data_IF_959902091704
#
_entry.id   IF_959902091704
#
_cell.length_a   1.000
_cell.length_b   1.000
_cell.length_c   1.000
_cell.angle_alpha   90.00
_cell.angle_beta   90.00
_cell.angle_gamma   90.00
#
_symmetry.space_group_name_H-M   'P 1'
#
loop_
_entity.id
_entity.type
_entity.pdbx_description
1 polymer ?
#
# COMPACT_ATOMS: atom_id res chain seq x y z
N UNK A 1 5.92 47.94 -3.22
CA UNK A 1 6.49 48.23 -1.83
C UNK A 1 5.29 47.47 -0.72
N UNK A 2 5.79 46.10 0.01
CA UNK A 2 5.14 46.01 0.73
C UNK A 2 4.66 46.80 1.82
N UNK A 3 3.69 46.85 2.40
CA UNK A 3 3.57 47.65 3.86
C UNK A 3 4.36 46.89 5.04
N UNK A 4 5.68 47.55 5.79
CA UNK A 4 6.33 46.97 6.62
C UNK A 4 4.97 46.74 7.59
N UNK A 5 5.19 44.92 8.23
CA UNK A 5 4.17 44.18 9.02
C UNK A 5 5.06 45.13 10.29
N UNK A 6 4.32 45.69 11.21
CA UNK A 6 4.85 46.29 12.55
C UNK A 6 4.75 45.31 13.37
N UNK A 7 5.60 44.29 13.71
CA UNK A 7 5.76 43.44 15.46
C UNK A 7 4.38 43.84 16.15
N UNK A 8 3.43 42.85 16.94
CA UNK A 8 2.99 43.62 17.79
C UNK A 8 3.82 44.09 18.91
N UNK A 9 3.32 44.82 19.93
CA UNK A 9 3.52 45.74 21.11
C UNK A 9 4.22 44.79 21.92
N UNK A 10 5.87 44.76 22.46
CA UNK A 10 6.38 43.57 23.14
C UNK A 10 5.53 43.30 24.57
N UNK A 11 4.55 43.88 24.94
CA UNK A 11 3.87 43.66 26.09
C UNK A 11 2.63 42.44 26.47
N UNK A 12 2.79 41.88 25.23
CA UNK A 12 1.85 40.42 24.72
C UNK A 12 3.21 39.19 24.43
N UNK A 13 4.66 39.25 24.38
CA UNK A 13 5.28 38.40 24.03
C UNK A 13 5.35 37.68 25.20
N UNK A 14 5.16 36.26 25.27
CA UNK A 14 5.84 35.23 26.14
C UNK A 14 7.09 35.17 25.54
N UNK A 15 8.28 35.61 26.36
CA UNK A 15 9.68 34.30 26.18
C UNK A 15 9.85 33.00 26.69
N UNK A 16 9.37 32.54 25.21
CA UNK A 16 9.88 31.16 25.82
C UNK A 16 11.66 30.63 25.75
N UNK A 17 12.36 29.91 26.23
CA UNK A 17 13.12 29.18 25.81
C UNK A 17 13.01 28.47 24.81
N UNK A 18 14.28 28.46 24.10
CA UNK A 18 14.30 27.75 22.39
C UNK A 18 14.07 26.42 22.55
N UNK A 19 14.96 25.83 23.51
CA UNK A 19 15.30 24.83 23.91
C UNK A 19 13.79 24.05 23.87
N UNK A 20 13.68 24.54 24.79
CA UNK A 20 11.73 23.94 26.07
C UNK A 20 11.04 23.98 24.52
N UNK A 21 10.74 24.73 23.88
CA UNK A 21 10.06 25.20 23.03
C UNK A 21 10.33 23.97 21.64
N UNK A 22 11.36 23.58 21.21
CA UNK A 22 11.70 23.12 19.83
C UNK A 22 11.42 21.42 20.66
N UNK A 23 12.19 20.95 21.85
CA UNK A 23 11.51 19.85 22.46
C UNK A 23 10.06 19.72 22.40
N UNK A 24 9.06 20.54 22.98
CA UNK A 24 8.00 20.41 23.17
C UNK A 24 7.30 20.37 21.70
N UNK A 25 7.27 20.91 20.83
CA UNK A 25 6.69 20.95 19.79
C UNK A 25 7.13 19.94 18.81
N UNK A 26 8.50 19.65 18.73
CA UNK A 26 9.39 18.71 17.71
C UNK A 26 8.31 17.49 18.69
N UNK A 27 8.17 16.78 20.28
CA UNK A 27 7.95 15.71 20.46
C UNK A 27 6.34 16.05 20.62
N UNK A 28 5.66 16.72 20.52
CA UNK A 28 4.19 16.58 20.35
C UNK A 28 3.61 16.02 18.91
N UNK A 29 4.46 16.82 17.68
CA UNK A 29 4.40 16.28 16.15
C UNK A 29 4.74 15.01 16.11
N UNK A 30 6.11 14.48 16.95
CA UNK A 30 6.15 13.55 16.09
C UNK A 30 5.83 12.39 17.17
N UNK A 31 5.18 12.23 18.27
CA UNK A 31 4.52 11.59 18.88
C UNK A 31 2.77 11.53 18.25
N UNK A 32 2.31 12.78 17.53
CA UNK A 32 1.13 12.19 16.66
C UNK A 32 1.01 12.03 15.18
N UNK A 33 2.49 12.08 14.93
CA UNK A 33 3.01 11.44 13.50
C UNK A 33 2.84 9.92 13.40
N UNK A 34 3.32 9.56 14.17
CA UNK A 34 3.37 8.27 14.57
C UNK A 34 2.41 7.36 15.30
N UNK A 35 1.62 7.70 16.32
CA UNK A 35 0.64 7.30 16.43
C UNK A 35 -0.84 7.42 16.09
N UNK A 36 -0.75 8.33 15.78
CA UNK A 36 -1.96 9.12 14.43
C UNK A 36 -2.12 9.01 13.12
N UNK A 37 -1.20 8.94 12.68
CA UNK A 37 -1.01 9.18 11.29
C UNK A 37 -0.36 7.62 10.16
N UNK A 38 1.01 7.48 10.67
CA UNK A 38 2.09 6.82 9.63
C UNK A 38 2.17 5.52 9.75
N UNK A 39 1.79 5.15 10.90
CA UNK A 39 1.68 3.70 11.59
C UNK A 39 0.53 3.09 11.72
N UNK A 40 0.11 1.72 11.14
CA UNK A 40 -0.97 1.08 11.22
C UNK A 40 -0.88 0.28 12.61
N UNK A 41 -2.35 -0.11 13.49
CA UNK A 41 -2.44 -1.06 14.04
C UNK A 41 -2.31 -2.05 13.84
N UNK A 42 -1.21 -3.04 15.42
CA UNK A 42 -0.92 -4.39 14.69
C UNK A 42 -2.45 -5.17 14.50
N UNK A 43 -3.55 -5.05 14.93
CA UNK A 43 -4.80 -5.71 15.19
C UNK A 43 -5.48 -5.65 14.10
N UNK A 44 -5.42 -4.33 13.70
CA UNK A 44 -6.35 -4.47 12.53
C UNK A 44 -5.83 -4.21 11.03
N UNK A 45 -4.46 -3.73 11.19
CA UNK A 45 -3.64 -3.17 10.32
C UNK A 45 -3.93 -1.79 9.17
N UNK A 46 -4.83 -0.80 9.92
CA UNK A 46 -5.65 0.39 9.72
C UNK A 46 -4.98 1.27 10.46
N UNK A 47 -4.15 2.38 9.43
CA UNK A 47 -4.10 3.83 9.91
C UNK A 47 -5.16 4.23 10.41
N UNK A 48 -5.27 5.75 10.76
CA UNK A 48 -6.37 6.11 11.24
C UNK A 48 -7.23 6.56 10.17
N UNK A 49 -6.95 6.83 9.49
CA UNK A 49 -7.59 7.86 7.85
C UNK A 49 -8.23 6.23 7.11
N UNK A 50 -7.90 5.11 7.24
CA UNK A 50 -8.82 4.22 6.74
C UNK A 50 -9.66 3.41 7.51
N UNK A 51 -9.43 3.35 8.57
CA UNK A 51 -10.32 3.26 9.52
C UNK A 51 -11.87 4.30 10.30
N UNK A 52 -11.10 5.46 9.98
CA UNK A 52 -12.28 6.89 9.81
C UNK A 52 -13.07 6.55 8.52
N UNK A 53 -12.15 6.13 7.29
CA UNK A 53 -13.23 5.96 6.11
C UNK A 53 -14.38 4.63 5.91
N UNK A 54 -13.85 3.47 6.55
CA UNK A 54 -14.62 2.40 6.30
C UNK A 54 -15.65 2.96 7.66
N UNK A 55 -14.93 3.53 9.03
CA UNK A 55 -16.61 3.85 9.95
C UNK A 55 -17.57 4.75 8.99
N UNK A 56 -16.99 5.92 8.42
CA UNK A 56 -17.71 6.78 7.63
C UNK A 56 -19.16 5.67 6.44
N UNK A 57 -17.98 5.10 5.85
CA UNK A 57 -18.90 4.54 5.04
C UNK A 57 -19.70 3.39 5.46
N UNK A 58 -19.79 3.11 6.48
CA UNK A 58 -21.00 2.05 7.15
C UNK A 58 -21.61 2.83 7.82
N UNK A 59 -21.90 4.24 8.39
CA UNK A 59 -22.64 4.62 8.71
C UNK A 59 -23.68 5.42 7.66
N UNK A 60 -23.07 5.39 6.53
CA UNK A 60 -23.48 5.42 5.51
C UNK A 60 -24.06 4.58 4.73
N UNK A 61 -24.28 3.02 5.17
CA UNK A 61 -25.07 2.07 4.31
C UNK A 61 -24.79 1.10 3.57
N UNK A 62 -23.25 2.21 2.97
CA UNK A 62 -22.23 1.48 2.04
C UNK A 62 -21.72 -0.02 2.02
N UNK A 63 -22.65 -0.79 2.43
CA UNK A 63 -22.02 -2.28 2.72
C UNK A 63 -22.24 -2.88 0.99
N UNK A 64 -22.11 -4.10 1.29
CA UNK A 64 -21.66 -4.77 -0.04
C UNK A 64 -22.53 -5.34 -0.85
N UNK A 65 -23.19 -5.01 -1.94
CA UNK A 65 -24.45 -5.15 -2.81
C UNK A 65 -25.66 -3.30 -2.88
N UNK A 66 -24.82 -2.93 -1.66
CA UNK A 66 -25.71 -1.15 -1.90
C UNK A 66 -25.15 -0.56 -3.06
N UNK A 67 -25.96 0.32 -3.37
CA UNK A 67 -25.95 1.51 -4.42
C UNK A 67 -24.27 2.14 -4.04
N UNK A 68 -23.83 2.46 -4.95
CA UNK A 68 -22.39 3.11 -5.06
C UNK A 68 -22.83 5.12 -4.51
N UNK A 69 -21.68 5.54 -3.58
CA UNK A 69 -22.38 6.96 -3.33
C UNK A 69 -20.95 7.37 -3.85
N UNK A 70 -21.41 8.93 -4.17
CA UNK A 70 -20.37 9.83 -4.54
C UNK A 70 -19.57 9.84 -3.43
N UNK A 71 -18.24 9.54 -3.99
CA UNK A 71 -16.89 9.71 -3.35
C UNK A 71 -16.61 11.32 -2.30
N UNK A 72 -16.99 12.31 -3.11
CA UNK A 72 -17.61 13.97 -2.46
C UNK A 72 -18.51 13.65 -1.09
N UNK A 73 -19.22 12.59 -1.16
CA UNK A 73 -20.38 12.71 0.32
C UNK A 73 -19.21 11.85 0.97
N UNK A 74 -18.98 10.83 0.92
CA UNK A 74 -17.80 9.54 1.55
C UNK A 74 -16.85 10.71 2.83
N UNK A 75 -16.28 11.59 1.80
CA UNK A 75 -14.96 12.15 1.87
C UNK A 75 -15.52 13.18 3.08
N UNK A 76 -16.93 13.92 2.30
CA UNK A 76 -17.51 15.22 3.06
C UNK A 76 -18.12 14.60 5.06
N UNK A 77 -18.47 13.39 4.95
CA UNK A 77 -18.94 12.88 6.26
C UNK A 77 -17.44 12.24 6.63
N UNK A 78 -16.45 11.80 6.37
CA UNK A 78 -14.95 11.48 7.44
C UNK A 78 -14.47 12.80 7.34
N UNK A 79 -14.43 14.22 6.90
CA UNK A 79 -13.78 14.97 7.48
C UNK A 79 -14.38 15.80 8.43
N UNK A 80 -15.78 15.75 8.29
CA UNK A 80 -16.83 16.89 9.44
C UNK A 80 -16.90 15.94 10.52
N UNK A 81 -16.99 15.05 10.90
CA UNK A 81 -17.21 14.10 11.92
C UNK A 81 -15.69 13.31 12.22
N UNK A 82 -14.73 12.85 11.73
CA UNK A 82 -13.73 11.72 12.12
C UNK A 82 -12.26 12.33 12.11
N UNK A 83 -12.32 12.81 10.83
CA UNK A 83 -10.48 13.36 10.25
C UNK A 83 -10.48 14.66 9.79
N UNK A 84 -9.61 15.32 11.14
CA UNK A 84 -9.52 17.06 10.96
C UNK A 84 -8.54 17.57 10.13
N UNK A 85 -8.42 16.63 8.50
CA UNK A 85 -7.48 17.20 7.51
C UNK A 85 -7.94 17.59 6.07
N UNK A 86 -6.82 17.79 5.47
CA UNK A 86 -7.67 17.70 4.11
C UNK A 86 -8.47 16.96 3.66
N UNK A 87 -9.38 17.20 2.44
CA UNK A 87 -9.99 16.56 2.00
C UNK A 87 -9.27 15.35 0.84
N UNK A 88 -8.55 16.00 0.03
CA UNK A 88 -7.74 15.34 -0.53
C UNK A 88 -6.86 14.08 0.00
N UNK A 89 -6.47 14.15 1.06
CA UNK A 89 -5.55 12.92 1.52
C UNK A 89 -6.44 12.70 2.30
N UNK A 90 -7.62 12.22 2.48
CA UNK A 90 -8.78 11.66 2.77
C UNK A 90 -9.08 11.11 1.40
N UNK A 91 -9.84 11.37 0.01
CA UNK A 91 -9.86 10.99 -1.01
C UNK A 91 -8.48 9.87 -1.78
N UNK A 92 -7.54 10.37 -1.50
CA UNK A 92 -6.48 9.50 -1.86
C UNK A 92 -6.23 8.24 -1.14
N UNK A 93 -6.46 8.09 0.23
CA UNK A 93 -6.57 7.18 0.96
C UNK A 93 -7.66 6.05 0.53
N UNK A 94 -8.58 6.86 -0.26
CA UNK A 94 -10.19 6.09 -0.48
C UNK A 94 -9.70 5.29 -1.89
N UNK A 95 -9.04 6.11 -2.72
CA UNK A 95 -8.98 5.54 -3.93
C UNK A 95 -7.62 4.55 -3.98
N UNK A 96 -6.71 4.45 -2.53
CA UNK A 96 -6.06 3.48 -2.68
C UNK A 96 -6.61 2.15 -2.05
N UNK A 97 -7.48 2.77 -1.60
CA UNK A 97 -7.79 1.21 -0.92
C UNK A 97 -8.81 0.46 -1.89
N UNK A 98 -9.46 1.09 -2.98
CA UNK A 98 -9.73 0.39 -3.96
C UNK A 98 -9.14 -0.17 -5.10
N UNK A 99 -7.85 0.25 -4.90
CA UNK A 99 -7.00 0.21 -6.53
C UNK A 99 -6.90 -1.22 -6.18
N UNK A 100 -7.09 -2.56 -6.85
CA UNK A 100 -6.48 -4.12 -6.75
C UNK A 100 -5.16 -4.41 -7.25
N UNK A 101 -3.83 -3.35 -7.89
CA UNK A 101 -2.93 -3.18 -7.95
C UNK A 101 -2.06 -2.76 -7.06
N UNK A 102 -2.70 -2.22 -5.72
CA UNK A 102 -1.92 -1.63 -4.47
C UNK A 102 -2.38 -2.44 -3.59
N UNK A 103 -3.68 -3.34 -3.87
CA UNK A 103 -4.52 -3.63 -2.21
C UNK A 103 -4.46 -5.33 -2.78
N UNK A 104 -3.98 -6.25 -2.34
CA UNK A 104 -4.17 -7.50 -2.20
C UNK A 104 -5.69 -7.41 -2.23
N UNK A 105 -6.51 -7.45 -1.13
CA UNK A 105 -7.91 -7.39 -0.87
C UNK A 105 -8.30 -6.16 -0.74
N UNK A 106 -9.12 -5.82 -1.63
CA UNK A 106 -9.42 -3.86 -1.92
C UNK A 106 -10.60 -3.98 -0.60
N UNK A 107 -10.48 -2.71 -0.28
CA UNK A 107 -11.64 -2.44 1.16
C UNK A 107 -12.82 -1.43 0.36
N UNK A 108 -12.34 -1.18 -0.81
CA UNK A 108 -13.57 0.00 -1.15
C UNK A 108 -13.34 -0.44 -2.72
N UNK A 109 -14.72 -1.20 -2.95
CA UNK A 109 -15.71 -0.86 -4.66
C UNK A 109 -16.00 0.23 -5.13
N UNK A 110 -14.99 0.89 -6.27
CA UNK A 110 -14.90 2.34 -6.56
C UNK A 110 -15.11 2.22 -8.10
N UNK A 111 -16.57 2.86 -8.63
CA UNK A 111 -16.80 3.16 -9.65
C UNK A 111 -16.48 4.30 -10.35
N UNK A 112 -15.70 4.07 -11.46
CA UNK A 112 -15.60 5.29 -11.95
C UNK A 112 -14.05 5.45 -12.14
N UNK A 113 -13.14 6.42 -12.42
CA UNK A 113 -11.31 6.20 -13.09
C UNK A 113 -11.01 6.91 -11.36
N UNK A 114 -10.34 5.50 -10.87
CA UNK A 114 -9.89 5.32 -9.67
C UNK A 114 -8.46 5.31 -10.16
N UNK A 115 -7.39 5.40 -11.02
CA UNK A 115 -6.39 5.58 -11.52
C UNK A 115 -6.15 4.06 -11.80
N UNK A 116 -5.16 3.81 -12.50
CA UNK A 116 -4.09 2.80 -13.49
C UNK A 116 -2.83 2.35 -13.02
N UNK A 117 -2.32 1.06 -13.26
CA UNK A 117 -1.20 0.52 -13.05
C UNK A 117 0.02 1.42 -13.92
N UNK A 118 -0.39 2.30 -14.72
CA UNK A 118 0.55 3.15 -15.61
C UNK A 118 0.97 4.10 -14.87
N UNK A 119 0.21 4.75 -13.75
CA UNK A 119 0.29 5.78 -13.12
C UNK A 119 -0.63 6.74 -12.89
N UNK A 120 -1.70 6.78 -13.74
CA UNK A 120 -2.22 7.77 -14.12
C UNK A 120 -3.43 7.94 -12.44
N UNK A 121 -3.57 9.26 -12.24
CA UNK A 121 -4.12 9.61 -11.15
C UNK A 121 -6.00 9.23 -11.54
N UNK A 122 -7.12 9.12 -10.23
CA UNK A 122 -8.14 8.64 -10.46
C UNK A 122 -8.62 10.29 -10.57
N UNK A 123 -10.01 10.34 -11.19
CA UNK A 123 -10.53 11.35 -11.53
C UNK A 123 -10.86 12.37 -10.21
N UNK A 124 -11.53 13.38 -10.00
CA UNK A 124 -11.97 13.96 -8.66
C UNK A 124 -12.61 13.44 -8.06
N UNK A 125 -12.54 13.16 -6.98
CA UNK A 125 -13.81 12.94 -5.69
C UNK A 125 -15.93 13.09 -6.26
N UNK A 126 -15.70 14.19 -7.25
CA UNK A 126 -16.77 14.71 -7.53
C UNK A 126 -17.50 13.80 -8.91
N UNK A 127 -16.56 12.73 -9.37
CA UNK A 127 -16.97 12.10 -10.82
C UNK A 127 -17.41 10.68 -9.58
N UNK A 128 -16.46 10.37 -9.32
CA UNK A 128 -15.91 8.97 -9.09
C UNK A 128 -17.37 8.72 -7.58
N UNK A 129 -17.14 7.69 -7.40
CA UNK A 129 -18.62 6.85 -6.12
C UNK A 129 -18.12 5.71 -5.81
N UNK A 130 -18.06 5.26 -4.81
CA UNK A 130 -17.71 3.89 -3.62
C UNK A 130 -18.51 3.21 -2.81
N UNK A 131 -18.72 1.93 -2.71
CA UNK A 131 -19.10 1.57 -1.36
C UNK A 131 -18.56 0.54 -0.87
N UNK A 132 -18.49 -0.12 0.29
CA UNK A 132 -17.34 -1.55 0.90
C UNK A 132 -17.24 -2.56 0.00
N UNK A 133 -16.03 -3.53 0.05
CA UNK A 133 -16.26 -4.65 -0.18
C UNK A 133 -16.65 -5.22 1.27
N UNK A 134 -16.53 -6.75 0.40
CA UNK A 134 -17.00 -7.86 1.51
C UNK A 134 -15.97 -8.08 2.30
N UNK A 135 -14.74 -7.57 1.82
CA UNK A 135 -13.69 -7.50 2.93
C UNK A 135 -13.47 -6.53 4.29
N UNK A 136 -13.73 -5.45 3.45
CA UNK A 136 -14.40 -4.54 4.67
C UNK A 136 -15.34 -4.86 5.78
N UNK A 137 -16.59 -5.69 4.85
CA UNK A 137 -17.84 -6.09 5.64
C UNK A 137 -17.13 -6.82 7.10
N UNK A 138 -16.10 -7.80 6.62
CA UNK A 138 -15.69 -8.35 7.44
C UNK A 138 -14.76 -7.80 8.48
N UNK A 139 -13.72 -6.51 8.07
CA UNK A 139 -13.16 -5.77 9.31
C UNK A 139 -14.33 -5.27 9.89
N UNK A 140 -15.19 -4.88 10.19
CA UNK A 140 -16.55 -4.35 11.24
C UNK A 140 -17.39 -5.29 11.63
N UNK A 141 -16.95 -6.53 11.36
CA UNK A 141 -18.13 -7.70 11.74
C UNK A 141 -18.18 -7.83 12.99
N UNK A 142 -19.25 -7.92 14.28
CA UNK A 142 -19.30 -7.12 15.42
C UNK A 142 -18.99 -5.88 15.54
N UNK A 143 -18.88 -5.26 14.74
CA UNK A 143 -18.75 -3.80 15.61
C UNK A 143 -19.93 -2.79 16.53
N UNK A 144 -20.72 -3.49 16.61
CA UNK A 144 -22.01 -3.26 17.26
C UNK A 144 -22.21 -3.66 18.50
N UNK A 145 -21.39 -4.89 18.88
CA UNK A 145 -21.86 -5.63 20.28
C UNK A 145 -20.41 -5.80 20.84
N UNK A 146 -20.23 -4.65 21.37
CA UNK A 146 -19.55 -4.07 22.23
C UNK A 146 -18.18 -4.66 21.99
N UNK A 147 -17.96 -4.98 20.64
CA UNK A 147 -16.45 -5.90 20.40
C UNK A 147 -15.03 -5.09 20.44
N UNK A 148 -15.02 -4.00 20.59
CA UNK A 148 -13.90 -2.70 20.56
C UNK A 148 -14.49 -1.40 21.19
N UNK A 149 -13.46 -0.93 21.61
CA UNK A 149 -13.83 0.72 22.69
C UNK A 149 -13.86 1.45 21.57
N UNK A 150 -14.68 2.72 21.68
CA UNK A 150 -15.06 3.92 21.36
C UNK A 150 -14.56 5.01 22.01
N UNK A 151 -14.26 5.78 20.88
CA UNK A 151 -13.79 7.48 21.67
C UNK A 151 -14.47 8.71 21.05
N UNK A 152 -14.75 9.75 21.41
CA UNK A 152 -14.97 11.00 21.30
C UNK A 152 -14.26 11.80 20.17
N UNK A 153 -15.07 11.86 19.07
CA UNK A 153 -14.24 12.36 18.00
C UNK A 153 -13.66 13.89 18.26
N UNK A 154 -12.68 14.31 17.20
CA UNK A 154 -11.95 15.83 18.00
C UNK A 154 -13.03 16.51 18.20
N UNK A 155 -14.09 17.08 17.34
CA UNK A 155 -14.78 18.15 17.99
C UNK A 155 -16.25 17.41 19.44
N UNK A 156 -15.71 16.38 19.74
CA UNK A 156 -16.98 15.75 20.59
C UNK A 156 -18.23 15.48 20.66
N UNK A 157 -18.40 15.61 18.99
CA UNK A 157 -20.15 15.66 19.00
C UNK A 157 -20.10 14.11 18.11
N UNK A 158 -19.25 13.24 18.07
CA UNK A 158 -19.21 11.55 17.69
C UNK A 158 -18.73 11.00 18.30
N UNK A 159 -18.95 9.47 18.19
CA UNK A 159 -17.69 8.27 18.64
C UNK A 159 -17.33 7.67 17.66
N UNK A 160 -15.94 7.66 17.24
CA UNK A 160 -14.99 6.80 16.35
C UNK A 160 -14.33 5.15 17.25
N UNK A 161 -14.72 4.19 16.57
CA UNK A 161 -13.75 3.22 17.11
C UNK A 161 -12.51 3.32 17.42
N UNK A 162 -11.53 3.32 18.07
CA UNK A 162 -10.53 3.05 18.43
C UNK A 162 -9.48 1.75 17.49
N UNK A 163 -10.32 0.89 16.97
CA UNK A 163 -9.73 -0.18 16.44
C UNK A 163 -10.96 -1.00 15.59
N UNK A 164 -10.73 -1.56 14.63
CA UNK A 164 -11.55 -2.13 14.07
C UNK A 164 -12.02 -4.04 15.06
N UNK A 165 -12.95 -4.70 15.17
CA UNK A 165 -13.01 -5.99 15.28
C UNK A 165 -11.76 -6.72 14.41
N UNK A 166 -11.93 -6.64 13.28
CA UNK A 166 -10.81 -7.42 12.45
C UNK A 166 -11.28 -8.43 12.35
N UNK A 167 -12.13 -9.35 11.83
CA UNK A 167 -12.48 -10.51 11.60
C UNK A 167 -11.77 -11.29 10.07
N UNK A 168 -10.62 -10.58 10.17
CA UNK A 168 -9.84 -10.71 8.77
C UNK A 168 -8.44 -9.59 9.33
N UNK A 169 -7.25 -11.05 8.67
CA UNK A 169 -5.79 -10.36 9.18
C UNK A 169 -5.44 -9.68 8.06
N UNK A 170 -5.73 -8.45 8.21
CA UNK A 170 -5.79 -7.38 6.99
C UNK A 170 -4.10 -6.69 7.55
N UNK A 171 -3.54 -6.69 8.33
CA UNK A 171 -1.88 -6.08 8.18
C UNK A 171 -1.12 -6.76 7.31
N UNK A 172 -1.31 -8.10 7.73
CA UNK A 172 -0.37 -8.87 6.44
C UNK A 172 -0.53 -9.24 5.48
N UNK A 173 -2.08 -9.15 5.18
CA UNK A 173 -3.30 -9.79 3.90
C UNK A 173 -2.95 -8.22 2.92
N UNK A 174 -3.25 -6.90 3.44
CA UNK A 174 -2.84 -6.33 2.37
C UNK A 174 -1.71 -5.47 2.81
N UNK A 175 -0.71 -5.71 3.57
CA UNK A 175 0.25 -4.79 3.85
C UNK A 175 0.20 -3.59 4.73
N UNK A 176 1.06 -2.90 4.53
CA UNK A 176 0.93 -1.18 5.12
C UNK A 176 2.28 -0.88 4.82
N UNK A 177 2.33 0.88 4.58
CA UNK A 177 3.60 1.50 3.89
C UNK A 177 3.14 3.00 5.02
N UNK A 178 4.37 3.79 5.52
CA UNK A 178 3.98 5.20 5.75
C UNK A 178 5.53 5.24 6.40
N UNK A 179 5.86 6.48 6.19
CA UNK A 179 7.19 7.19 6.81
C UNK A 179 6.08 8.27 8.34
N UNK A 180 6.66 8.02 9.04
CA UNK A 180 6.97 8.59 10.54
C UNK A 180 8.05 9.57 10.56
N UNK A 181 8.09 10.19 12.00
CA UNK A 181 9.11 10.59 12.61
C UNK A 181 10.11 10.03 13.14
N UNK A 182 11.34 9.83 12.14
CA UNK A 182 12.60 8.86 12.95
C UNK A 182 11.99 7.43 12.90
N UNK A 183 11.25 7.01 12.20
CA UNK A 183 10.49 5.36 11.51
C UNK A 183 10.25 5.55 10.54
N UNK A 184 9.80 3.94 10.26
CA UNK A 184 8.83 3.57 8.51
C UNK A 184 8.36 2.29 8.59
N UNK A 185 7.37 2.13 8.12
CA UNK A 185 6.17 0.94 7.95
C UNK A 185 6.75 0.48 6.28
N UNK A 186 6.93 -0.71 6.43
CA UNK A 186 6.80 -1.04 4.75
C UNK A 186 6.64 -2.75 5.17
N UNK A 187 5.51 -3.21 4.80
CA UNK A 187 4.95 -4.39 5.14
C UNK A 187 4.08 -5.33 4.06
N UNK A 188 4.63 -5.90 3.38
CA UNK A 188 4.11 -6.58 1.76
C UNK A 188 2.91 -7.23 2.20
N UNK A 189 1.98 -7.20 1.21
CA UNK A 189 0.60 -8.04 1.17
C UNK A 189 0.63 -9.33 1.25
N UNK A 190 0.17 -10.57 2.21
CA UNK A 190 0.16 -11.82 1.93
C UNK A 190 -1.32 -12.47 1.95
N UNK A 191 -1.43 -13.95 0.88
CA UNK A 191 -2.53 -14.59 0.95
C UNK A 191 -3.18 -14.71 1.95
N UNK A 192 -4.23 -14.61 1.99
CA UNK A 192 -5.10 -14.59 3.29
C UNK A 192 -5.43 -16.16 3.66
N UNK A 193 -5.32 -16.75 2.68
CA UNK A 193 -5.72 -18.41 3.05
C UNK A 193 -4.56 -18.74 3.95
N UNK A 194 -2.95 -18.66 3.61
CA UNK A 194 -2.31 -19.02 4.28
C UNK A 194 -2.09 -18.26 5.06
N UNK A 195 -2.35 -17.38 5.49
CA UNK A 195 -2.25 -16.66 7.01
C UNK A 195 -3.22 -17.18 8.11
N UNK A 196 -4.65 -17.54 7.50
CA UNK A 196 -5.57 -18.18 8.67
C UNK A 196 -4.89 -19.44 8.68
N UNK A 197 -4.79 -20.27 7.43
CA UNK A 197 -4.48 -21.93 8.20
C UNK A 197 -2.90 -21.50 9.08
N UNK A 198 -2.11 -21.00 8.88
CA UNK A 198 -0.75 -20.22 9.91
C UNK A 198 -1.19 -19.89 11.37
N UNK A 199 -2.11 -19.03 11.03
CA UNK A 199 -3.14 -18.51 12.47
C UNK A 199 -3.98 -19.21 13.76
N UNK A 200 -4.48 -20.22 12.53
CA UNK A 200 -5.17 -21.58 13.32
C UNK A 200 -4.11 -22.56 13.77
N UNK A 201 -2.86 -22.91 13.04
CA UNK A 201 -1.90 -23.26 13.41
C UNK A 201 -0.86 -23.03 15.10
N UNK A 202 -0.94 -22.14 14.82
CA UNK A 202 -0.19 -21.05 16.39
C UNK A 202 -1.25 -21.14 17.11
N UNK A 203 -2.94 -21.13 16.81
CA UNK A 203 -3.15 -21.23 17.94
C UNK A 203 -3.63 -22.40 18.65
N UNK A 204 -3.60 -23.27 18.28
CA UNK A 204 -2.92 -25.01 18.52
C UNK A 204 -1.79 -25.35 19.33
N UNK A 205 -0.44 -24.64 18.34
CA UNK A 205 0.67 -24.42 18.93
C UNK A 205 1.13 -22.96 19.16
N UNK A 206 1.53 -22.71 20.38
CA UNK A 206 1.90 -21.07 20.62
C UNK A 206 3.44 -21.15 20.75
N UNK A 207 3.86 -22.12 20.76
CA UNK A 207 5.71 -22.07 20.47
C UNK A 207 6.44 -22.57 19.19
N UNK A 208 5.30 -22.00 17.82
CA UNK A 208 5.71 -22.14 16.55
C UNK A 208 6.85 -21.57 16.04
N UNK A 209 8.04 -21.96 15.37
CA UNK A 209 8.87 -21.08 15.41
C UNK A 209 8.48 -20.58 14.08
N UNK A 210 9.30 -19.22 13.51
CA UNK A 210 8.83 -18.47 12.45
C UNK A 210 9.47 -19.15 11.18
N UNK A 211 10.52 -20.40 10.92
CA UNK A 211 10.57 -21.30 10.19
C UNK A 211 9.40 -22.48 10.09
N UNK A 212 8.96 -22.50 11.15
CA UNK A 212 7.70 -23.21 11.15
C UNK A 212 6.55 -22.98 10.07
N UNK A 213 6.29 -21.86 10.61
CA UNK A 213 5.10 -20.46 10.02
C UNK A 213 5.24 -20.58 8.65
N UNK A 214 6.36 -20.64 7.96
CA UNK A 214 6.74 -20.44 6.64
C UNK A 214 6.41 -21.73 5.66
N UNK A 215 6.24 -22.69 6.40
CA UNK A 215 5.59 -24.13 6.00
C UNK A 215 3.90 -23.24 5.39
N UNK A 216 3.48 -22.56 5.96
CA UNK A 216 1.63 -22.52 5.21
C UNK A 216 1.97 -21.22 4.90
N UNK A 217 3.07 -20.08 5.25
CA UNK A 217 3.15 -18.93 4.41
C UNK A 217 4.42 -18.75 3.73
N UNK A 218 4.56 -18.98 2.83
CA UNK A 218 5.88 -19.47 1.95
C UNK A 218 6.85 -17.83 1.42
N UNK A 219 6.04 -16.83 1.33
CA UNK A 219 6.21 -15.89 1.20
C UNK A 219 5.20 -14.62 1.06
N UNK A 220 5.54 -13.15 0.34
CA UNK A 220 4.26 -12.54 0.28
C UNK A 220 3.78 -12.56 -1.44
N UNK A 221 2.52 -12.55 -1.02
CA UNK A 221 1.51 -12.82 -2.16
C UNK A 221 1.38 -11.08 -3.02
N UNK A 222 1.81 -10.80 -3.62
CA UNK A 222 1.52 -9.38 -4.42
C UNK A 222 0.41 -9.35 -5.49
N UNK A 223 -0.21 -8.43 -5.18
CA UNK A 223 -1.29 -7.90 -6.25
C UNK A 223 -1.24 -7.90 -7.92
N UNK A 224 -0.28 -7.63 -7.86
CA UNK A 224 0.76 -7.52 -9.16
C UNK A 224 1.56 -8.70 -10.01
N UNK A 225 1.13 -9.61 -9.10
CA UNK A 225 2.46 -10.76 -8.93
C UNK A 225 3.63 -10.84 -9.57
N UNK A 226 4.68 -11.60 -9.98
CA UNK A 226 5.78 -11.94 -10.09
C UNK A 226 6.46 -12.87 -9.77
N UNK A 227 7.45 -13.20 -9.36
CA UNK A 227 8.53 -14.06 -9.27
C UNK A 227 9.61 -13.40 -7.86
N UNK A 228 9.18 -14.00 -6.60
CA UNK A 228 10.37 -13.55 -5.77
C UNK A 228 11.61 -14.88 -6.03
N UNK A 229 12.89 -14.24 -5.61
CA UNK A 229 14.09 -14.93 -6.06
C UNK A 229 14.94 -14.53 -5.07
N UNK A 230 14.18 -14.56 -3.47
CA UNK A 230 15.30 -14.78 -2.70
C UNK A 230 15.40 -16.21 -1.82
N UNK A 231 16.16 -16.30 -1.27
CA UNK A 231 16.33 -18.15 -0.59
C UNK A 231 15.72 -18.17 0.45
N UNK A 232 15.36 -19.03 0.66
CA UNK A 232 14.51 -19.61 1.68
C UNK A 232 15.20 -19.21 3.28
N UNK A 233 16.31 -19.33 3.14
CA UNK A 233 17.14 -18.94 4.67
C UNK A 233 17.00 -17.38 4.77
N UNK A 234 17.01 -16.57 3.75
CA UNK A 234 17.25 -15.15 3.46
C UNK A 234 15.02 -14.41 4.13
N UNK A 235 14.22 -15.31 3.43
CA UNK A 235 12.85 -15.19 4.00
C UNK A 235 12.84 -15.47 5.33
N UNK A 236 13.33 -16.60 5.96
CA UNK A 236 13.47 -17.02 7.27
C UNK A 236 13.84 -15.54 8.37
N UNK A 237 15.27 -15.57 7.71
CA UNK A 237 15.57 -14.44 8.69
C UNK A 237 14.95 -12.83 8.09
N UNK A 238 14.56 -12.43 7.43
CA UNK A 238 13.65 -11.55 7.15
C UNK A 238 12.34 -11.33 7.89
N UNK A 239 11.35 -12.70 8.13
CA UNK A 239 10.20 -13.01 8.93
C UNK A 239 10.83 -12.99 10.32
N UNK A 240 12.18 -13.46 10.77
CA UNK A 240 11.94 -13.84 11.88
C UNK A 240 12.62 -12.34 12.80
N UNK A 241 13.18 -11.21 12.08
CA UNK A 241 13.39 -10.08 12.19
C UNK A 241 12.36 -8.98 12.34
N UNK A 242 11.61 -9.17 11.14
CA UNK A 242 10.30 -8.09 10.90
C UNK A 242 11.19 -7.21 9.75
N UNK A 243 12.63 -7.45 8.92
CA UNK A 243 13.57 -6.83 8.69
C UNK A 243 14.63 -7.25 7.45
N UNK A 244 13.74 -6.58 6.22
CA UNK A 244 14.57 -6.93 5.36
C UNK A 244 14.29 -6.98 3.82
N UNK A 245 14.34 -7.28 2.93
CA UNK A 245 13.65 -7.15 1.71
C UNK A 245 13.27 -8.16 0.49
N UNK A 246 11.90 -8.51 -0.31
CA UNK A 246 11.89 -9.63 -1.19
C UNK A 246 12.42 -9.07 -2.54
N UNK A 247 14.01 -9.42 -3.43
CA UNK A 247 14.04 -9.51 -4.69
C UNK A 247 12.94 -10.24 -5.79
N UNK A 248 11.74 -9.61 -6.52
CA UNK A 248 11.18 -9.45 -6.85
C UNK A 248 10.95 -9.34 -8.42
N UNK A 249 11.17 -10.42 -9.49
CA UNK A 249 11.07 -10.28 -10.63
C UNK A 249 10.20 -10.60 -11.81
N UNK A 250 9.86 -9.42 -12.74
CA UNK A 250 8.95 -9.69 -13.80
C UNK A 250 8.44 -11.05 -14.10
N UNK A 251 6.90 -11.64 -14.50
CA UNK A 251 6.83 -13.01 -14.91
C UNK A 251 6.60 -12.97 -16.21
N UNK A 252 7.53 -13.15 -17.40
CA UNK A 252 7.65 -13.17 -18.79
C UNK A 252 7.64 -14.34 -19.11
N UNK A 253 7.42 -15.07 -20.45
CA UNK A 253 7.04 -16.23 -21.30
C UNK A 253 7.66 -15.84 -22.93
N UNK A 254 8.47 -16.81 -23.72
CA UNK A 254 8.70 -16.37 -25.08
C UNK A 254 7.79 -17.61 -25.59
N UNK A 255 7.65 -16.16 -26.37
CA UNK A 255 6.48 -16.50 -28.28
C UNK A 255 7.36 -16.28 -29.00
N UNK A 256 6.92 -17.89 -29.96
CA UNK A 256 7.55 -18.21 -30.91
C UNK A 256 6.38 -17.21 -31.92
N UNK A 257 7.25 -16.46 -33.18
CA UNK A 257 6.34 -15.90 -34.04
C UNK A 257 7.13 -16.63 -35.57
N UNK A 258 6.41 -15.97 -36.88
CA UNK A 258 6.50 -16.63 -37.85
C UNK A 258 7.55 -16.26 -38.64
N UNK A 259 8.29 -17.44 -38.98
CA UNK A 259 9.41 -17.48 -39.59
C UNK A 259 11.09 -17.55 -39.13
N UNK A 260 10.34 -18.34 -37.65
CA UNK A 260 11.44 -18.07 -36.88
C UNK A 260 11.89 -17.39 -36.10
N UNK A 261 11.08 -15.88 -36.06
CA UNK A 261 11.03 -14.69 -35.51
C UNK A 261 10.86 -15.34 -33.72
N UNK A 262 11.16 -14.58 -32.75
CA UNK A 262 10.59 -14.83 -31.39
C UNK A 262 10.58 -13.41 -30.44
N UNK A 263 9.55 -13.36 -29.77
CA UNK A 263 9.29 -11.70 -28.72
C UNK A 263 9.16 -12.09 -27.31
N UNK A 264 10.04 -11.51 -26.39
CA UNK A 264 9.36 -11.82 -25.01
C UNK A 264 8.50 -10.98 -24.57
N UNK A 265 7.73 -11.35 -23.85
CA UNK A 265 6.47 -10.69 -23.28
C UNK A 265 6.27 -10.56 -21.91
N UNK A 266 5.89 -10.33 -21.31
CA UNK A 266 6.19 -9.98 -19.42
C UNK A 266 4.56 -9.76 -19.64
N UNK A 267 4.17 -10.18 -18.41
CA UNK A 267 2.77 -10.49 -18.51
C UNK A 267 2.43 -10.34 -16.85
N UNK A 268 3.60 -9.85 -15.62
CA UNK A 268 3.22 -9.58 -14.48
C UNK A 268 4.85 -8.69 -14.34
N UNK A 269 4.47 -7.47 -13.39
CA UNK A 269 5.18 -6.81 -13.31
C UNK A 269 5.78 -6.77 -11.53
N UNK A 270 7.07 -6.18 -10.97
CA UNK A 270 6.93 -6.20 -9.78
C UNK A 270 5.93 -5.29 -9.06
N UNK A 271 5.64 -5.50 -7.60
CA UNK A 271 4.64 -4.28 -6.62
C UNK A 271 5.64 -2.96 -6.49
N UNK A 272 4.50 -2.02 -6.43
CA UNK A 272 4.44 -1.05 -6.36
C UNK A 272 5.48 -0.31 -7.84
N UNK A 273 5.38 -1.00 -8.91
CA UNK A 273 6.56 -0.32 -9.87
C UNK A 273 5.21 0.33 -11.08
N UNK A 274 5.46 1.42 -11.75
CA UNK A 274 4.54 2.20 -12.42
C UNK A 274 4.64 1.41 -13.81
N UNK A 275 3.52 1.21 -14.28
CA UNK A 275 4.01 0.25 -15.61
C UNK A 275 4.39 1.53 -16.80
N UNK A 276 4.21 2.49 -17.13
CA UNK A 276 4.15 3.56 -18.04
C UNK A 276 5.38 3.62 -17.39
N UNK A 277 6.11 4.21 -16.31
CA UNK A 277 7.51 4.76 -15.74
C UNK A 277 8.33 3.42 -16.35
N UNK A 278 8.35 2.14 -15.84
CA UNK A 278 8.89 1.33 -16.63
C UNK A 278 9.33 0.97 -17.82
N UNK A 279 8.47 1.14 -18.65
CA UNK A 279 8.31 1.31 -20.22
C UNK A 279 9.13 2.59 -20.65
N UNK A 280 8.59 4.01 -20.13
CA UNK A 280 9.40 4.84 -20.42
C UNK A 280 11.12 4.66 -19.90
N UNK A 281 11.18 4.09 -18.62
CA UNK A 281 12.94 3.78 -18.61
C UNK A 281 13.57 2.84 -19.63
N UNK A 282 12.44 1.81 -19.73
CA UNK A 282 13.29 0.66 -20.97
C UNK A 282 13.28 1.62 -22.17
N UNK A 283 12.77 2.34 -22.64
CA UNK A 283 12.78 3.09 -24.00
C UNK A 283 13.73 4.03 -23.84
N UNK A 284 14.24 4.47 -22.76
CA UNK A 284 15.52 5.59 -22.73
C UNK A 284 16.62 4.84 -22.49
N UNK A 285 16.82 3.71 -22.06
CA UNK A 285 18.03 2.37 -22.36
C UNK A 285 18.38 2.03 -23.28
N UNK A 286 17.22 1.70 -24.05
CA UNK A 286 17.12 1.71 -25.33
C UNK A 286 17.68 2.61 -26.55
N UNK A 287 17.14 4.05 -26.37
CA UNK A 287 17.77 5.31 -26.89
C UNK A 287 19.07 5.36 -26.36
N UNK A 288 19.70 5.60 -25.23
CA UNK A 288 21.13 5.71 -24.93
C UNK A 288 21.63 4.31 -25.27
N UNK A 289 21.36 3.46 -25.83
CA UNK A 289 22.42 2.03 -26.61
C UNK A 289 22.57 0.72 -25.29
N UNK A 290 22.19 1.43 -24.36
CA UNK A 290 22.37 0.74 -23.09
C UNK A 290 22.07 -0.95 -23.32
N UNK A 291 21.12 -1.14 -23.61
CA UNK A 291 20.51 -2.52 -24.28
C UNK A 291 20.71 -3.38 -25.71
N UNK A 292 22.03 -3.65 -25.79
CA UNK A 292 21.98 -4.31 -27.29
C UNK A 292 21.49 -5.51 -27.72
N UNK A 293 21.02 -5.81 -26.68
CA UNK A 293 20.25 -7.45 -26.91
C UNK A 293 18.55 -6.85 -27.61
N UNK A 294 17.98 -5.86 -27.36
CA UNK A 294 16.73 -5.22 -27.76
C UNK A 294 16.75 -4.73 -28.41
N UNK A 295 15.92 -5.19 -29.69
CA UNK A 295 15.65 -3.99 -31.18
C UNK A 295 14.10 -3.06 -30.52
N UNK A 296 13.19 -3.73 -29.71
CA UNK A 296 12.39 -2.86 -29.61
C UNK A 296 11.50 -2.90 -28.72
N UNK A 297 10.91 -2.31 -27.66
CA UNK A 297 9.75 -2.12 -26.81
C UNK A 297 8.38 -1.76 -27.37
N UNK A 298 7.58 -2.81 -27.06
CA UNK A 298 5.83 -2.28 -26.89
C UNK A 298 5.09 -2.61 -25.88
N UNK A 299 3.95 -1.48 -25.74
CA UNK A 299 3.11 -1.72 -24.61
C UNK A 299 1.52 -2.07 -25.63
N UNK A 300 1.30 -4.09 -25.29
CA UNK A 300 0.37 -4.28 -26.07
C UNK A 300 -1.17 -4.97 -24.81
N UNK A 301 -0.79 -4.15 -23.46
CA UNK A 301 -1.22 -4.27 -22.44
C UNK A 301 -3.07 -3.61 -22.67
N UNK A 302 -4.09 -4.41 -22.14
CA UNK A 302 -5.32 -4.04 -22.30
C UNK A 302 -5.91 -4.23 -20.62
N UNK A 303 -6.80 -5.22 -20.47
CA UNK A 303 -7.29 -5.25 -19.13
C UNK A 303 -5.62 -6.28 -18.50
N UNK A 304 -5.44 -6.75 -19.32
CA UNK A 304 -3.83 -7.60 -19.12
C UNK A 304 -2.45 -6.97 -19.36
N UNK A 305 -1.96 -6.90 -18.45
CA UNK A 305 -0.46 -6.97 -18.47
C UNK A 305 0.27 -7.51 -19.78
N UNK A 306 0.85 -7.08 -20.83
CA UNK A 306 1.42 -7.42 -21.87
C UNK A 306 2.39 -6.40 -22.72
N UNK A 307 3.93 -6.71 -22.05
CA UNK A 307 4.85 -5.76 -22.87
C UNK A 307 5.97 -6.60 -23.29
N UNK A 308 5.83 -6.38 -24.66
CA UNK A 308 6.19 -6.87 -25.59
C UNK A 308 7.83 -6.21 -26.16
N UNK A 309 8.93 -7.51 -25.73
CA UNK A 309 10.18 -6.73 -26.01
C UNK A 309 10.68 -7.70 -26.96
N UNK A 310 10.84 -7.25 -28.15
CA UNK A 310 11.83 -8.06 -29.21
C UNK A 310 13.46 -8.03 -29.12
N UNK A 311 14.04 -9.31 -29.50
CA UNK A 311 15.37 -9.45 -29.52
C UNK A 311 15.83 -8.57 -30.64
N UNK A 312 17.33 -7.94 -30.79
CA UNK A 312 17.94 -7.52 -31.72
C UNK A 312 18.68 -8.87 -32.57
N UNK A 313 18.56 -9.60 -32.64
CA UNK A 313 18.91 -10.62 -33.59
C UNK A 313 18.18 -11.96 -32.95
N UNK A 314 17.65 -12.76 -34.00
CA UNK A 314 16.49 -14.31 -33.73
C UNK A 314 17.54 -15.07 -32.88
N UNK A 315 19.13 -14.97 -32.59
CA UNK A 315 19.88 -15.82 -32.21
C UNK A 315 20.25 -15.45 -30.60
N UNK A 316 19.78 -14.31 -30.30
CA UNK A 316 19.89 -13.93 -29.08
C UNK A 316 19.11 -14.72 -28.15
N UNK A 317 20.00 -15.55 -26.68
CA UNK A 317 19.48 -16.26 -25.69
C UNK A 317 18.28 -15.09 -25.17
N UNK A 318 17.01 -15.73 -24.69
CA UNK A 318 16.02 -15.05 -24.41
C UNK A 318 16.01 -14.36 -22.70
N UNK A 319 16.69 -15.49 -21.97
CA UNK A 319 16.92 -15.41 -21.10
C UNK A 319 18.06 -14.53 -20.45
N UNK A 320 19.39 -14.16 -21.53
CA UNK A 320 20.13 -13.66 -21.24
C UNK A 320 19.57 -12.01 -21.64
N UNK A 321 18.63 -11.86 -22.33
CA UNK A 321 18.36 -10.57 -22.88
C UNK A 321 17.56 -9.73 -21.46
N UNK A 322 16.98 -11.02 -21.28
CA UNK A 322 15.99 -10.46 -19.53
C UNK A 322 16.85 -10.57 -18.32
N UNK A 323 17.89 -11.20 -18.03
CA UNK A 323 19.13 -10.96 -16.89
C UNK A 323 19.79 -9.41 -17.45
N UNK A 324 19.32 -9.41 -18.75
CA UNK A 324 19.86 -7.76 -19.08
C UNK A 324 18.98 -6.60 -18.57
N UNK A 325 17.59 -7.29 -18.55
CA UNK A 325 17.05 -5.87 -18.48
C UNK A 325 16.90 -6.00 -17.04
N UNK A 326 16.20 -6.92 -16.14
CA UNK A 326 16.51 -7.22 -14.50
C UNK A 326 17.45 -6.21 -14.33
N UNK A 327 18.85 -5.85 -14.15
CA UNK A 327 19.59 -5.41 -14.17
C UNK A 327 19.70 -4.08 -14.37
N UNK A 328 18.67 -3.45 -15.15
CA UNK A 328 18.91 -1.81 -15.67
C UNK A 328 17.73 -1.56 -15.86
N UNK A 329 16.38 -2.04 -15.20
CA UNK A 329 15.20 -1.65 -15.09
C UNK A 329 14.48 -2.24 -14.04
N UNK A 330 13.53 -1.96 -13.37
CA UNK A 330 12.32 -2.07 -12.53
C UNK A 330 11.73 -3.15 -12.94
N UNK A 331 11.98 -3.91 -13.71
CA UNK A 331 11.72 -5.64 -14.06
C UNK A 331 11.94 -6.45 -13.06
N UNK A 332 13.32 -6.25 -12.49
CA UNK A 332 13.52 -6.94 -11.14
C UNK A 332 13.75 -5.48 -9.96
N UNK A 333 13.20 -5.70 -9.28
CA UNK A 333 12.75 -4.79 -7.82
C UNK A 333 13.10 -5.22 -6.52
N UNK A 334 13.01 -4.42 -5.09
CA UNK A 334 13.90 -4.95 -4.40
C UNK A 334 12.81 -4.50 -3.26
N UNK A 335 11.60 -4.79 -2.80
CA UNK A 335 10.57 -4.91 -1.99
C UNK A 335 10.73 -5.15 -0.47
N UNK A 336 10.92 -3.76 0.47
CA UNK A 336 11.31 -3.68 1.36
C UNK A 336 10.40 -4.20 2.40
N UNK A 337 10.89 -5.03 3.56
CA UNK A 337 10.53 -5.38 4.76
C UNK A 337 10.51 -4.61 5.94
N UNK A 338 9.88 -3.89 6.50
CA UNK A 338 10.04 -2.94 7.98
C UNK A 338 9.19 -3.02 8.73
N UNK A 339 8.93 -4.11 9.52
CA UNK A 339 7.56 -4.27 10.40
C UNK A 339 7.07 -3.60 11.31
N UNK A 340 7.36 -2.36 11.66
CA UNK A 340 6.94 -1.33 12.79
C UNK A 340 5.45 -1.02 12.67
N UNK A 341 4.86 -1.28 13.65
CA UNK A 341 3.56 -0.99 14.00
C UNK A 341 3.25 -0.33 15.30
N UNK A 342 1.92 -0.14 15.43
CA UNK A 342 1.84 0.14 16.84
C UNK A 342 0.84 -0.58 17.25
N UNK A 343 1.35 -1.45 18.81
CA UNK A 343 1.09 -2.02 19.67
C UNK A 343 0.15 -1.70 20.69
N UNK A 344 -1.42 -2.05 20.83
CA UNK A 344 -2.14 -1.61 21.86
C UNK A 344 -2.61 -0.25 21.20
N UNK A 345 -2.20 0.00 20.33
CA UNK A 345 -2.74 1.57 19.42
C UNK A 345 -1.72 2.58 20.03
N UNK A 346 -0.66 2.52 20.87
CA UNK A 346 -0.11 2.79 21.18
C UNK A 346 1.58 3.22 21.43
N UNK A 347 2.50 1.93 21.11
CA UNK A 347 3.80 1.81 21.63
C UNK A 347 4.32 1.17 20.03
N UNK A 348 5.10 1.92 19.64
CA UNK A 348 5.77 1.36 18.26
C UNK A 348 6.72 0.23 18.31
N UNK A 349 6.89 -0.51 17.76
CA UNK A 349 7.50 -1.74 17.62
C UNK A 349 7.92 -2.06 16.24
#
# INVERSE_FOLDING_TARGET
MGKPVEPPPEEESERVDLKTALEERYLAYALSTIMHRALPDARDGLKPVHRRILHAMRLLRLDPGQVHKKCARIVGDVIGKFHPHGDQSVYDALVRLAQDFAQRYPLVDGQGNFGNIDGDNAAAYRYTEARMTEVARLLLDGIDEDAVDFRETYNGEDEEPVVLPAAFPNLLANGSQGIAVGMATSIPPHNAAELCDAALYLIQHPETSSEQLMTFVPGPDFPTGGIIVESRASMIETYSTGRGAFRTRARWVKEELERGAWQVVVTEIPYMVSKGRLIEKIAELLNERKLPLVADLRDESAEDIRIVIEPRARNVDAALMMESLFRLSELESRIPMNMNVLTGGLVPR
#
